data_IF_559559466924
#
_entry.id   IF_559559466924
#
_cell.length_a   1.000
_cell.length_b   1.000
_cell.length_c   1.000
_cell.angle_alpha   90.00
_cell.angle_beta   90.00
_cell.angle_gamma   90.00
#
_symmetry.space_group_name_H-M   'P 1'
#
loop_
_entity.id
_entity.type
_entity.pdbx_description
1 polymer ?
#
# COMPACT_ATOMS: atom_id res chain seq x y z
N UNK A 1 10.75 -22.06 -2.12
CA UNK A 1 9.58 -21.10 -2.25
C UNK A 1 9.66 -19.86 -2.83
N UNK A 2 8.37 -20.03 -3.73
CA UNK A 2 8.47 -19.14 -4.87
C UNK A 2 8.48 -17.99 -4.25
N UNK A 3 9.24 -16.83 -3.95
CA UNK A 3 9.35 -15.70 -3.22
C UNK A 3 8.30 -14.52 -3.97
N UNK A 4 7.06 -14.56 -3.56
CA UNK A 4 6.32 -13.68 -4.34
C UNK A 4 6.40 -12.03 -3.85
N UNK A 5 6.68 -10.89 -4.10
CA UNK A 5 6.79 -9.92 -4.19
C UNK A 5 5.56 -9.09 -4.33
N UNK A 6 5.29 -8.66 -2.93
CA UNK A 6 3.58 -7.79 -3.18
C UNK A 6 3.76 -6.73 -2.99
N UNK A 7 3.24 -5.74 -3.69
CA UNK A 7 2.98 -4.50 -3.23
C UNK A 7 1.52 -4.22 -3.35
N UNK A 8 0.87 -3.39 -2.21
CA UNK A 8 0.22 -2.71 -1.63
C UNK A 8 -0.29 -1.68 -2.00
N UNK A 9 -1.65 -1.24 -2.61
CA UNK A 9 -1.76 0.00 -3.79
C UNK A 9 -2.67 0.66 -2.17
N UNK A 10 -2.30 1.91 -1.41
CA UNK A 10 -3.47 2.33 -0.80
C UNK A 10 -4.07 3.67 -1.01
N UNK A 11 -5.64 3.82 -1.16
CA UNK A 11 -6.48 5.27 -1.34
C UNK A 11 -7.28 5.28 0.12
N UNK A 12 -6.78 6.41 0.65
CA UNK A 12 -8.02 6.70 1.67
C UNK A 12 -8.35 7.84 1.93
N UNK A 13 -9.17 8.29 2.66
CA UNK A 13 -9.16 9.80 2.67
C UNK A 13 -8.43 10.52 3.59
N UNK A 14 -8.99 11.86 3.87
CA UNK A 14 -7.92 12.25 4.91
C UNK A 14 -7.98 12.66 5.82
N UNK A 15 -9.26 12.39 6.76
CA UNK A 15 -9.05 12.11 8.00
C UNK A 15 -9.28 10.74 8.31
N UNK A 16 -8.18 9.86 7.56
CA UNK A 16 -8.08 8.79 8.24
C UNK A 16 -6.62 8.50 9.20
N UNK A 17 -6.26 8.03 10.24
CA UNK A 17 -5.43 8.15 11.00
C UNK A 17 -4.62 6.71 10.84
N UNK A 18 -3.50 7.25 11.36
CA UNK A 18 -2.68 5.85 10.97
C UNK A 18 -2.70 4.42 11.67
N UNK A 19 -3.81 4.33 12.78
CA UNK A 19 -4.38 2.83 13.30
C UNK A 19 -5.17 2.90 12.35
N UNK A 20 -6.00 3.46 11.53
CA UNK A 20 -6.78 2.67 10.54
C UNK A 20 -6.45 2.55 9.36
N UNK A 21 -5.18 3.11 8.87
CA UNK A 21 -4.53 2.33 7.67
C UNK A 21 -3.87 1.01 8.17
N UNK A 22 -3.02 1.27 9.04
CA UNK A 22 -2.37 -0.08 9.80
C UNK A 22 -2.99 -1.60 9.98
N UNK A 23 -4.94 -1.09 10.58
CA UNK A 23 -5.28 -2.10 10.43
C UNK A 23 -6.23 -2.75 9.19
N UNK A 24 -6.20 -1.15 8.17
CA UNK A 24 -6.75 -2.01 6.98
C UNK A 24 -6.11 -2.94 6.44
N UNK A 25 -4.30 -2.39 6.41
CA UNK A 25 -3.32 -3.15 5.51
C UNK A 25 -3.00 -4.82 6.39
N UNK A 26 -3.53 -4.73 8.07
CA UNK A 26 -3.06 -5.99 8.44
C UNK A 26 -4.47 -7.20 8.41
N UNK A 27 -5.61 -6.58 8.30
CA UNK A 27 -6.84 -7.35 7.90
C UNK A 27 -6.71 -7.67 6.68
N UNK A 28 -6.13 -7.19 5.13
CA UNK A 28 -5.94 -7.35 4.26
C UNK A 28 -4.91 -8.34 4.35
N UNK A 29 -4.07 -8.39 4.66
CA UNK A 29 -2.91 -9.56 4.74
C UNK A 29 -3.09 -10.69 5.40
N UNK A 30 -4.16 -10.94 6.24
CA UNK A 30 -4.60 -12.18 6.98
C UNK A 30 -5.83 -12.50 5.92
N UNK A 31 -6.33 -11.88 5.43
CA UNK A 31 -7.52 -12.49 4.53
C UNK A 31 -7.14 -13.09 3.35
N UNK A 32 -5.53 -12.88 2.66
CA UNK A 32 -4.83 -13.22 1.30
C UNK A 32 -3.56 -14.18 2.23
N UNK A 33 -3.70 -14.09 2.99
CA UNK A 33 -2.42 -15.33 3.78
C UNK A 33 -0.58 -15.06 3.37
N UNK A 34 -0.80 -13.72 3.05
CA UNK A 34 -0.06 -13.44 2.75
C UNK A 34 1.25 -12.52 4.34
N UNK A 35 2.71 -13.20 3.92
CA UNK A 35 3.17 -12.45 5.18
C UNK A 35 3.93 -11.17 5.07
N UNK A 36 3.96 -10.22 6.20
CA UNK A 36 4.59 -8.83 5.98
C UNK A 36 6.24 -8.94 5.41
N UNK A 37 6.70 -9.70 5.44
CA UNK A 37 7.42 -10.01 4.67
C UNK A 37 8.20 -10.37 3.33
N UNK A 38 6.78 -10.39 3.08
CA UNK A 38 6.53 -10.88 1.37
C UNK A 38 6.11 -9.37 0.83
N UNK A 39 5.85 -8.16 1.63
CA UNK A 39 5.30 -7.06 1.00
C UNK A 39 6.69 -6.11 0.49
N UNK A 40 6.76 -5.80 -0.62
CA UNK A 40 7.90 -5.05 -1.16
C UNK A 40 7.48 -3.30 -0.87
N UNK A 41 6.24 -2.91 -1.02
CA UNK A 41 6.40 -1.53 -1.04
C UNK A 41 4.76 -1.12 -0.97
N UNK A 42 4.50 0.05 -0.14
CA UNK A 42 2.90 0.22 0.12
C UNK A 42 3.50 1.77 -0.97
N UNK A 43 2.14 1.59 -1.61
CA UNK A 43 1.91 2.48 -3.06
C UNK A 43 1.38 3.83 -3.00
N UNK A 44 1.10 4.49 -2.96
CA UNK A 44 -0.01 5.44 -3.07
C UNK A 44 0.40 6.57 -4.04
N UNK A 45 -0.49 7.20 -4.47
CA UNK A 45 -0.47 9.04 -5.41
C UNK A 45 0.72 10.09 -4.35
N UNK A 46 1.47 10.58 -5.13
CA UNK A 46 2.56 11.35 -4.23
C UNK A 46 1.70 12.38 -3.56
N UNK A 47 0.56 12.50 -3.75
CA UNK A 47 -0.09 13.92 -2.62
C UNK A 47 -0.62 13.41 -1.58
N UNK A 48 -0.63 12.10 -1.26
CA UNK A 48 -1.05 11.19 -0.52
C UNK A 48 0.33 10.24 0.35
N UNK A 49 1.67 11.29 0.87
CA UNK A 49 2.60 10.79 1.46
C UNK A 49 2.38 11.72 2.73
N UNK A 50 1.32 11.42 3.65
CA UNK A 50 1.09 11.99 5.30
C UNK A 50 2.01 11.38 5.99
N UNK A 51 2.06 12.29 6.98
CA UNK A 51 2.48 11.73 8.38
C UNK A 51 1.94 10.08 8.85
N UNK A 52 0.46 9.81 8.73
CA UNK A 52 0.29 8.71 8.98
C UNK A 52 0.67 7.79 8.27
N UNK A 53 0.88 7.74 6.93
CA UNK A 53 1.56 6.93 6.01
C UNK A 53 2.95 6.46 5.99
N UNK A 54 3.75 7.73 6.67
CA UNK A 54 4.90 7.18 7.02
C UNK A 54 5.36 6.48 8.57
N UNK A 55 4.46 6.70 9.44
CA UNK A 55 4.46 6.08 10.41
C UNK A 55 4.18 4.66 10.62
N UNK A 56 3.24 4.57 9.21
CA UNK A 56 2.51 2.97 9.04
C UNK A 56 3.85 2.91 8.45
N UNK A 57 4.02 3.22 7.43
CA UNK A 57 5.35 2.70 6.51
C UNK A 57 7.16 2.01 7.67
N UNK A 58 7.23 3.09 9.01
CA UNK A 58 8.48 2.78 9.79
C UNK A 58 7.70 1.76 10.78
N UNK A 59 6.71 1.36 11.22
CA UNK A 59 6.25 0.48 11.85
C UNK A 59 6.13 -0.86 11.36
N UNK A 60 6.02 -1.12 10.21
CA UNK A 60 5.93 -2.19 9.01
C UNK A 60 7.31 -2.41 8.31
N UNK A 61 8.51 -1.16 8.50
CA UNK A 61 9.26 -1.48 7.89
C UNK A 61 9.44 -1.74 6.32
N UNK A 62 8.42 -1.36 5.69
CA UNK A 62 8.30 -1.48 4.14
C UNK A 62 8.45 -0.18 3.51
N UNK A 63 9.11 0.11 2.71
CA UNK A 63 9.07 1.20 1.94
C UNK A 63 7.98 2.22 1.14
N UNK A 64 7.46 3.44 1.15
CA UNK A 64 6.54 3.91 0.44
C UNK A 64 6.86 3.99 -1.06
N UNK A 65 6.06 3.79 -2.19
CA UNK A 65 6.47 4.50 -3.54
C UNK A 65 5.19 5.15 -4.06
N UNK A 66 5.63 6.04 -4.18
CA UNK A 66 5.11 7.39 -4.56
C UNK A 66 5.10 7.21 -6.58
N UNK A 67 3.63 7.73 -6.74
CA UNK A 67 3.30 7.32 -8.07
C UNK A 67 2.42 8.97 -8.87
N UNK A 68 3.46 9.97 -9.75
CA UNK A 68 2.19 11.05 -10.33
C UNK A 68 0.57 10.31 -10.24
N UNK A 69 -0.07 10.89 -10.31
CA UNK A 69 -1.51 10.87 -11.40
C UNK A 69 -1.22 10.61 -12.96
N UNK A 70 -0.04 10.98 -13.74
CA UNK A 70 0.09 10.76 -14.85
C UNK A 70 0.68 8.79 -15.16
N UNK A 71 1.58 8.66 -14.13
CA UNK A 71 2.15 7.03 -14.07
C UNK A 71 1.04 6.73 -13.82
N UNK A 72 -0.27 7.00 -12.77
CA UNK A 72 -1.37 5.61 -12.89
C UNK A 72 -2.27 5.66 -13.75
N UNK A 73 -2.49 6.72 -14.14
CA UNK A 73 -3.52 6.90 -15.67
C UNK A 73 -2.69 6.39 -16.81
N UNK A 74 -1.34 6.14 -17.01
CA UNK A 74 -0.55 5.78 -18.16
C UNK A 74 -0.82 3.73 -18.05
N UNK A 75 -1.29 3.47 -17.11
CA UNK A 75 -1.29 1.72 -16.49
C UNK A 75 -2.62 1.05 -17.55
N UNK A 76 -2.04 0.80 -18.51
CA UNK A 76 -3.46 -0.64 -19.10
C UNK A 76 -4.06 -0.91 -18.19
N UNK A 77 -4.88 -0.67 -17.92
CA UNK A 77 -6.19 -1.48 -16.36
C UNK A 77 -6.91 -2.97 -17.52
N UNK A 78 -6.36 -3.36 -17.82
CA UNK A 78 -7.29 -4.93 -18.26
C UNK A 78 -7.80 -5.14 -17.00
N UNK A 79 -9.01 -4.92 -16.92
CA UNK A 79 -9.90 -5.31 -16.16
C UNK A 79 -10.59 -7.43 -16.68
N UNK A 80 -10.27 -7.95 -16.10
CA UNK A 80 -11.08 -9.13 -16.35
C UNK A 80 -12.18 -9.55 -15.63
N UNK A 81 -13.26 -8.84 -16.00
CA UNK A 81 -14.74 -8.97 -15.18
C UNK A 81 -14.87 -10.85 -15.64
#
# INVERSE_FOLDING_TARGET
>A
MNNRDFYIGLGFHSDVDAGEIEQAIREFLEELDIEQNEVKGLCTVDFKNTEELQEVSTKFGIPILLFTRDEINCVDVRSRS
#
